data_IF_732062630538
#
_entry.id   IF_732062630538
#
_cell.length_a   1.000
_cell.length_b   1.000
_cell.length_c   1.000
_cell.angle_alpha   90.00
_cell.angle_beta   90.00
_cell.angle_gamma   90.00
#
_symmetry.space_group_name_H-M   'P 1'
#
loop_
_entity.id
_entity.type
_entity.pdbx_description
1 polymer ?
#
# COMPACT_ATOMS: atom_id res chain seq x y z
N UNK A 1 59.99 -18.51 -29.26
CA UNK A 1 58.63 -19.08 -28.82
C UNK A 1 58.51 -18.93 -27.43
N UNK A 2 57.93 -18.45 -26.56
CA UNK A 2 57.63 -17.40 -25.30
C UNK A 2 56.60 -16.60 -25.13
N UNK A 3 55.71 -16.27 -26.14
CA UNK A 3 54.92 -15.24 -25.49
C UNK A 3 53.34 -15.40 -25.17
N UNK A 4 52.74 -16.83 -25.03
CA UNK A 4 51.43 -17.06 -25.25
C UNK A 4 50.84 -17.44 -23.98
N UNK A 5 51.48 -17.14 -23.11
CA UNK A 5 50.54 -18.03 -21.54
C UNK A 5 49.39 -16.57 -21.23
N UNK A 6 49.77 -15.27 -21.65
CA UNK A 6 49.21 -14.05 -20.99
C UNK A 6 47.62 -13.73 -21.32
N UNK A 7 47.71 -14.11 -22.67
CA UNK A 7 46.12 -13.93 -23.62
C UNK A 7 45.16 -14.49 -23.29
N UNK A 8 45.73 -15.77 -22.43
CA UNK A 8 44.29 -16.43 -22.54
C UNK A 8 43.64 -16.32 -20.94
N UNK A 9 44.51 -16.00 -20.19
CA UNK A 9 44.53 -15.67 -18.50
C UNK A 9 43.08 -14.79 -18.61
N UNK A 10 43.29 -13.55 -19.37
CA UNK A 10 42.53 -11.88 -19.54
C UNK A 10 41.33 -12.64 -20.08
N UNK A 11 40.87 -13.41 -20.99
CA UNK A 11 39.90 -13.74 -21.99
C UNK A 11 38.86 -14.78 -20.24
N UNK A 12 39.63 -15.84 -19.40
CA UNK A 12 39.03 -16.57 -18.71
C UNK A 12 37.96 -15.40 -17.56
N UNK A 13 38.89 -14.50 -16.98
CA UNK A 13 38.72 -13.49 -16.27
C UNK A 13 37.39 -12.38 -16.87
N UNK A 14 37.52 -11.70 -18.24
CA UNK A 14 36.77 -11.26 -18.37
C UNK A 14 35.34 -11.82 -18.38
N UNK A 15 35.31 -13.75 -18.82
CA UNK A 15 34.21 -14.29 -18.86
C UNK A 15 33.38 -14.59 -17.71
N UNK A 16 34.40 -14.50 -16.31
CA UNK A 16 33.99 -14.51 -15.19
C UNK A 16 33.31 -13.07 -14.47
N UNK A 17 33.49 -12.09 -15.25
CA UNK A 17 33.34 -10.63 -14.84
C UNK A 17 31.97 -10.16 -15.58
N UNK A 18 32.02 -10.42 -17.07
CA UNK A 18 30.36 -10.30 -17.56
C UNK A 18 29.72 -11.31 -16.88
N UNK A 19 29.87 -12.39 -16.15
CA UNK A 19 28.39 -13.28 -15.19
C UNK A 19 28.04 -12.66 -14.20
N UNK A 20 28.63 -11.92 -13.43
CA UNK A 20 28.08 -11.55 -12.74
C UNK A 20 27.16 -9.80 -12.75
N UNK A 21 27.16 -9.43 -14.07
CA UNK A 21 26.46 -7.95 -14.11
C UNK A 21 24.84 -8.69 -14.92
N UNK A 22 24.50 -9.48 -15.14
CA UNK A 22 23.37 -10.23 -15.35
C UNK A 22 22.55 -10.65 -14.46
N UNK A 23 22.43 -9.79 -13.15
CA UNK A 23 21.42 -10.02 -12.10
C UNK A 23 20.35 -9.04 -12.98
N UNK A 24 19.17 -9.54 -13.65
CA UNK A 24 18.00 -8.72 -14.08
C UNK A 24 17.54 -7.44 -13.44
N UNK A 25 17.76 -6.32 -13.87
CA UNK A 25 16.55 -5.73 -13.33
C UNK A 25 15.50 -6.08 -12.43
N UNK A 26 14.48 -6.89 -13.13
CA UNK A 26 14.17 -7.57 -12.53
C UNK A 26 13.69 -8.24 -10.99
N UNK A 27 14.78 -8.68 -10.85
CA UNK A 27 15.38 -9.43 -10.18
C UNK A 27 15.38 -8.43 -8.48
N UNK A 28 15.65 -6.98 -9.01
CA UNK A 28 15.57 -5.77 -7.38
C UNK A 28 14.17 -5.52 -7.79
N UNK A 29 13.28 -5.33 -8.67
CA UNK A 29 12.27 -4.77 -8.40
C UNK A 29 11.20 -6.12 -8.30
N UNK A 30 11.41 -6.99 -7.94
CA UNK A 30 10.60 -7.92 -7.67
C UNK A 30 11.05 -8.10 -5.91
N UNK A 31 11.93 -8.20 -5.93
CA UNK A 31 12.74 -8.10 -4.21
C UNK A 31 11.80 -6.91 -3.27
N UNK A 32 12.09 -5.80 -3.92
CA UNK A 32 11.18 -5.24 -3.42
C UNK A 32 9.88 -4.24 -3.55
N UNK A 33 9.14 -5.01 -4.07
CA UNK A 33 7.60 -5.26 -4.29
C UNK A 33 7.16 -6.16 -3.42
N UNK A 34 7.78 -7.65 -3.24
CA UNK A 34 7.97 -8.15 -2.25
C UNK A 34 8.08 -7.70 -0.73
N UNK A 35 8.52 -7.03 -0.45
CA UNK A 35 9.08 -6.75 0.99
C UNK A 35 7.70 -5.66 1.33
N UNK A 36 7.62 -4.75 0.47
CA UNK A 36 6.51 -3.99 0.51
C UNK A 36 5.29 -4.64 0.53
N UNK A 37 4.76 -5.99 -0.24
CA UNK A 37 3.65 -6.91 -0.03
C UNK A 37 3.33 -7.74 1.36
N UNK A 38 5.07 -8.08 1.71
CA UNK A 38 4.82 -8.70 3.28
C UNK A 38 4.51 -7.57 4.06
N UNK A 39 4.93 -6.73 4.30
CA UNK A 39 5.04 -5.17 5.06
C UNK A 39 3.63 -4.87 5.38
N UNK A 40 2.92 -4.57 4.22
CA UNK A 40 1.23 -4.52 4.54
C UNK A 40 0.20 -5.67 4.63
N UNK A 41 0.70 -7.04 4.11
CA UNK A 41 -0.16 -7.89 4.73
C UNK A 41 0.31 -8.40 6.05
N UNK A 42 1.23 -8.20 6.69
CA UNK A 42 1.68 -7.74 8.40
C UNK A 42 1.09 -7.04 9.00
N UNK A 43 0.75 -5.72 8.17
CA UNK A 43 0.02 -4.59 9.13
C UNK A 43 -1.57 -5.06 9.11
N UNK A 44 -1.92 -5.12 7.60
CA UNK A 44 -3.15 -5.99 7.88
C UNK A 44 -3.15 -7.14 9.25
N UNK A 45 -2.52 -8.18 8.60
CA UNK A 45 -2.44 -9.37 9.62
C UNK A 45 -3.00 -9.00 11.42
N UNK A 46 -1.74 -7.99 12.06
CA UNK A 46 -1.95 -7.63 13.05
C UNK A 46 -3.13 -6.45 13.25
N UNK A 47 -3.56 -5.71 12.61
CA UNK A 47 -4.89 -5.25 12.64
C UNK A 47 -5.84 -6.26 13.33
N UNK A 48 -5.97 -7.29 12.02
CA UNK A 48 -7.38 -8.39 12.13
C UNK A 48 -6.66 -9.11 13.38
N UNK A 49 -5.46 -9.43 13.80
CA UNK A 49 -5.04 -9.97 15.05
C UNK A 49 -5.44 -9.21 16.41
N UNK A 50 -5.35 -7.94 16.20
CA UNK A 50 -6.13 -7.18 17.61
C UNK A 50 -7.42 -6.83 17.22
N UNK A 51 -8.36 -6.96 16.51
CA UNK A 51 -9.23 -6.90 16.03
C UNK A 51 -10.20 -8.18 17.03
N UNK A 52 -9.69 -9.25 16.25
CA UNK A 52 -10.38 -10.81 16.49
C UNK A 52 -9.67 -10.70 17.89
N UNK A 53 -9.11 -10.74 18.52
CA UNK A 53 -8.20 -11.10 19.84
C UNK A 53 -9.66 -10.65 20.75
N UNK A 54 -9.55 -9.11 20.61
CA UNK A 54 -10.91 -8.15 21.46
C UNK A 54 -11.93 -8.79 21.45
N UNK A 55 -12.56 -9.15 19.63
CA UNK A 55 -13.80 -9.59 19.67
C UNK A 55 -13.81 -10.98 20.61
N UNK A 56 -13.02 -12.12 20.87
CA UNK A 56 -12.84 -13.60 21.36
C UNK A 56 -12.58 -13.05 22.76
N UNK A 57 -11.93 -12.56 23.13
CA UNK A 57 -12.01 -11.82 24.80
C UNK A 57 -12.78 -11.37 25.22
N UNK A 58 -13.71 -10.05 24.61
CA UNK A 58 -14.83 -9.24 24.68
C UNK A 58 -15.75 -10.69 24.97
N UNK A 59 -16.65 -10.10 26.01
CA UNK A 59 -17.67 -11.10 26.64
C UNK A 59 -18.68 -10.21 25.68
N UNK A 60 -19.56 -11.25 25.16
CA UNK A 60 -20.81 -10.84 24.05
C UNK A 60 -21.67 -10.34 24.57
N UNK A 61 -22.19 -9.47 25.52
CA UNK A 61 -23.62 -9.21 26.21
C UNK A 61 -24.67 -8.84 24.78
N UNK A 62 -25.04 -9.91 24.42
CA UNK A 62 -26.44 -9.45 23.68
C UNK A 62 -27.41 -8.61 24.48
N UNK A 63 -27.74 -7.38 24.94
CA UNK A 63 -28.65 -6.35 24.93
C UNK A 63 -29.10 -5.81 24.35
N UNK A 64 -30.66 -5.92 23.59
CA UNK A 64 -31.06 -4.94 22.81
C UNK A 64 -31.05 -3.45 23.19
N UNK A 65 -30.75 -2.91 23.97
CA UNK A 65 -30.46 -2.05 24.17
C UNK A 65 -28.86 -1.73 24.15
N UNK A 66 -27.92 -2.19 23.97
CA UNK A 66 -26.65 -2.00 23.19
C UNK A 66 -26.47 -1.91 22.00
N UNK A 67 -27.36 -2.52 20.90
CA UNK A 67 -27.35 -2.34 19.43
C UNK A 67 -28.61 -1.29 18.85
N UNK A 68 -28.86 -0.46 19.50
CA UNK A 68 -29.93 1.11 19.83
C UNK A 68 -29.00 2.03 19.25
N UNK A 69 -29.16 3.20 18.41
CA UNK A 69 -28.41 4.42 18.01
C UNK A 69 -28.39 4.87 18.95
N UNK A 70 -27.07 5.39 19.78
CA UNK A 70 -27.09 6.24 20.98
C UNK A 70 -27.53 7.73 21.06
N UNK A 71 -28.87 7.67 21.20
CA UNK A 71 -29.34 9.29 21.40
C UNK A 71 -30.03 9.33 22.23
N UNK A 72 -29.29 9.66 23.85
CA UNK A 72 -29.56 9.88 25.04
C UNK A 72 -30.47 9.28 25.67
N UNK A 73 -30.78 8.22 25.28
CA UNK A 73 -32.16 7.27 26.08
C UNK A 73 -33.70 7.57 25.07
N UNK A 74 -33.33 8.08 23.90
CA UNK A 74 -34.78 8.41 23.14
C UNK A 74 -34.43 7.17 22.21
N UNK A 75 -35.57 7.11 21.64
CA UNK A 75 -35.58 5.66 20.39
C UNK A 75 -34.73 6.56 19.70
N UNK A 76 -34.46 5.87 18.30
CA UNK A 76 -34.03 6.83 17.23
C UNK A 76 -35.40 7.15 16.21
N UNK A 77 -35.80 8.36 16.10
CA UNK A 77 -37.31 8.69 15.47
C UNK A 77 -36.77 8.82 14.16
N UNK A 78 -37.50 8.11 13.05
CA UNK A 78 -36.91 8.89 11.63
C UNK A 78 -35.89 7.84 11.21
N UNK A 79 -36.18 8.29 9.81
CA UNK A 79 -35.39 7.46 8.66
C UNK A 79 -33.76 8.66 8.70
N UNK A 80 -32.67 7.88 8.84
CA UNK A 80 -31.31 8.66 9.05
C UNK A 80 -30.59 9.34 7.57
N UNK A 81 -31.80 9.29 6.59
CA UNK A 81 -31.48 10.39 5.23
C UNK A 81 -31.59 11.43 5.79
N UNK A 82 -31.00 12.16 6.32
CA UNK A 82 -30.91 13.76 6.46
C UNK A 82 -30.09 13.72 5.00
N UNK A 83 -30.69 14.77 4.34
CA UNK A 83 -30.18 15.38 3.13
C UNK A 83 -28.05 16.04 3.80
N UNK A 84 -27.63 15.39 3.66
CA UNK A 84 -26.42 16.05 4.13
C UNK A 84 -26.22 17.71 3.24
N UNK A 85 -25.79 18.60 4.01
CA UNK A 85 -25.29 19.35 2.85
C UNK A 85 -24.51 19.46 1.85
N UNK A 86 -24.81 20.03 0.92
CA UNK A 86 -24.27 20.04 -0.57
C UNK A 86 -22.68 20.46 -0.37
N UNK A 87 -22.35 21.35 0.82
CA UNK A 87 -21.08 21.56 1.04
C UNK A 87 -20.33 20.45 0.64
N UNK A 88 -20.25 19.47 1.20
CA UNK A 88 -19.26 18.41 1.23
C UNK A 88 -19.34 17.18 -0.13
N UNK A 89 -20.55 17.83 -1.40
CA UNK A 89 -19.95 17.61 -2.88
C UNK A 89 -19.29 18.53 -3.44
N UNK A 90 -19.27 19.69 -3.12
CA UNK A 90 -18.11 20.77 -3.38
C UNK A 90 -16.82 20.34 -3.29
N UNK A 91 -16.83 20.13 -2.28
CA UNK A 91 -15.35 19.99 -1.43
C UNK A 91 -15.00 18.65 -2.32
N UNK A 92 -15.57 17.22 -2.35
CA UNK A 92 -15.66 16.27 -2.79
C UNK A 92 -15.03 16.77 -4.68
N UNK A 93 -15.67 17.08 -5.09
CA UNK A 93 -15.45 17.96 -6.51
C UNK A 93 -14.47 18.45 -6.71
N UNK A 94 -13.84 19.48 -5.51
CA UNK A 94 -12.98 20.14 -5.96
C UNK A 94 -11.73 19.36 -6.00
N UNK A 95 -11.58 18.45 -4.58
CA UNK A 95 -10.30 17.64 -4.16
C UNK A 95 -10.35 16.71 -5.88
N UNK A 96 -11.16 16.02 -6.49
CA UNK A 96 -11.05 15.15 -7.93
C UNK A 96 -10.35 16.12 -8.58
N UNK A 97 -10.85 17.07 -8.70
CA UNK A 97 -10.45 18.24 -9.79
C UNK A 97 -8.44 18.92 -9.70
N UNK A 98 -8.51 19.09 -8.33
CA UNK A 98 -6.85 19.01 -8.34
C UNK A 98 -6.56 17.87 -7.79
N UNK A 99 -6.51 16.75 -7.78
CA UNK A 99 -5.93 15.90 -7.79
C UNK A 99 -5.24 15.40 -8.86
N UNK A 100 -6.18 15.70 -9.87
CA UNK A 100 -6.24 15.18 -11.31
C UNK A 100 -4.88 16.44 -11.84
N UNK A 101 -4.94 17.91 -11.65
CA UNK A 101 -4.38 18.75 -11.79
C UNK A 101 -2.77 18.63 -11.30
N UNK A 102 -2.67 17.91 -9.93
CA UNK A 102 -1.34 17.49 -9.25
C UNK A 102 -0.74 16.19 -10.31
N UNK A 103 -1.18 15.66 -10.69
CA UNK A 103 -0.50 14.65 -11.57
C UNK A 103 -0.01 15.31 -12.82
N UNK A 104 -0.78 16.41 -13.64
CA UNK A 104 -0.16 17.21 -14.38
C UNK A 104 1.06 17.84 -13.89
N UNK A 105 0.82 17.88 -12.87
CA UNK A 105 2.30 19.10 -12.43
C UNK A 105 2.95 18.09 -12.28
N UNK A 106 2.91 16.61 -11.17
CA UNK A 106 3.97 16.08 -11.08
C UNK A 106 4.47 15.11 -12.67
N UNK A 107 3.89 15.04 -13.82
CA UNK A 107 4.40 14.58 -14.65
C UNK A 107 4.92 15.52 -15.36
N UNK A 108 4.71 17.03 -15.98
CA UNK A 108 6.02 18.38 -15.87
C UNK A 108 7.09 18.36 -15.09
N UNK A 109 7.07 18.25 -13.84
CA UNK A 109 8.10 17.94 -12.97
C UNK A 109 8.97 17.14 -13.21
N UNK A 110 8.56 15.69 -13.86
CA UNK A 110 9.66 14.87 -13.76
C UNK A 110 10.05 14.63 -15.09
N UNK A 111 9.18 15.60 -15.76
CA UNK A 111 9.96 15.18 -17.41
C UNK A 111 10.98 16.62 -17.87
N UNK A 112 11.27 17.87 -16.26
CA UNK A 112 12.42 18.59 -16.85
C UNK A 112 13.11 18.31 -16.03
#
# INVERSE_FOLDING_TARGET
MSSLPRLFIKHRDLCSLTRTDSMPESTGLIAHNWGFAIFLLGVVGLCAFMLGLSSLLGSKAWGRSKNEPFESGMLPTGSARLRLSAKFYLVAMLFVIFDIEALFLFAWSFSV
#
